data_IF_125545124293
#
_entry.id   IF_125545124293
#
_cell.length_a   1.000
_cell.length_b   1.000
_cell.length_c   1.000
_cell.angle_alpha   90.00
_cell.angle_beta   90.00
_cell.angle_gamma   90.00
#
_symmetry.space_group_name_H-M   'P 1'
#
loop_
_entity.id
_entity.type
_entity.pdbx_description
1 polymer ?
#
# COMPACT_ATOMS: atom_id res chain seq x y z
N UNK A 1 -14.94 -70.13 21.19
CA UNK A 1 -14.87 -70.43 22.41
C UNK A 1 -13.99 -69.20 22.93
N UNK A 2 -14.72 -68.54 23.76
CA UNK A 2 -14.48 -67.93 25.56
C UNK A 2 -13.42 -66.94 24.88
N UNK A 3 -13.69 -65.97 25.82
CA UNK A 3 -14.58 -64.81 26.66
C UNK A 3 -14.61 -63.93 26.96
N UNK A 4 -15.65 -62.77 27.50
CA UNK A 4 -15.26 -61.52 27.49
C UNK A 4 -14.35 -61.15 28.75
N UNK A 5 -14.00 -59.99 28.79
CA UNK A 5 -14.20 -59.17 30.11
C UNK A 5 -14.04 -57.93 30.32
N UNK A 6 -15.21 -57.25 30.90
CA UNK A 6 -15.08 -55.97 30.90
C UNK A 6 -14.56 -55.23 32.40
N UNK A 7 -13.85 -53.99 31.92
CA UNK A 7 -13.74 -52.95 32.91
C UNK A 7 -14.19 -51.68 33.21
N UNK A 8 -15.05 -51.37 33.72
CA UNK A 8 -15.35 -49.79 33.76
C UNK A 8 -14.23 -49.80 35.37
N UNK A 9 -14.47 -48.14 34.70
CA UNK A 9 -13.31 -47.28 35.90
C UNK A 9 -13.43 -46.13 35.22
N UNK A 10 -13.88 -44.81 35.61
CA UNK A 10 -14.59 -43.97 36.53
C UNK A 10 -13.67 -42.72 36.08
N UNK A 11 -14.82 -41.43 35.96
CA UNK A 11 -14.93 -39.80 35.91
C UNK A 11 -13.82 -39.38 36.86
N UNK A 12 -13.53 -38.43 36.19
CA UNK A 12 -13.03 -37.45 37.57
C UNK A 12 -13.32 -35.80 36.52
N UNK A 13 -14.59 -35.20 37.19
CA UNK A 13 -14.79 -33.67 36.78
C UNK A 13 -13.90 -32.77 37.31
N UNK A 14 -13.46 -31.73 36.88
CA UNK A 14 -12.57 -30.93 37.73
C UNK A 14 -13.34 -29.91 37.11
N UNK A 15 -13.55 -29.11 37.44
CA UNK A 15 -14.87 -27.71 37.48
C UNK A 15 -13.45 -26.56 38.43
N UNK A 16 -13.19 -26.07 37.26
CA UNK A 16 -13.04 -24.33 38.37
C UNK A 16 -13.48 -23.38 37.80
N UNK A 17 -14.61 -23.10 38.31
CA UNK A 17 -15.42 -21.88 37.57
C UNK A 17 -14.37 -20.38 38.24
N UNK A 18 -14.68 -19.56 37.42
CA UNK A 18 -14.20 -18.38 37.40
C UNK A 18 -14.99 -16.75 36.80
N UNK A 19 -16.21 -16.69 37.73
CA UNK A 19 -16.96 -15.64 37.08
C UNK A 19 -16.46 -14.30 37.39
N UNK A 20 -17.01 -13.09 36.47
CA UNK A 20 -16.97 -11.90 36.70
C UNK A 20 -18.20 -11.61 35.72
N UNK A 21 -19.30 -11.32 36.19
CA UNK A 21 -20.54 -10.67 35.68
C UNK A 21 -20.12 -9.33 35.03
N UNK A 22 -20.78 -8.72 34.41
CA UNK A 22 -21.85 -7.79 34.01
C UNK A 22 -22.99 -8.09 33.15
N UNK A 23 -23.95 -7.80 32.99
CA UNK A 23 -25.26 -7.91 31.94
C UNK A 23 -25.41 -6.98 31.60
N UNK A 24 -25.58 -6.18 30.30
CA UNK A 24 -27.11 -5.95 29.47
C UNK A 24 -27.35 -6.47 28.24
N UNK A 25 -28.47 -6.94 28.32
CA UNK A 25 -29.41 -6.92 26.65
C UNK A 25 -29.44 -5.66 25.93
N UNK A 26 -29.10 -5.61 24.62
CA UNK A 26 -30.83 -5.02 24.21
C UNK A 26 -30.40 -5.35 22.80
N UNK A 27 -31.41 -6.81 22.16
CA UNK A 27 -31.42 -7.38 20.64
C UNK A 27 -31.85 -5.97 19.81
N UNK A 28 -30.96 -5.22 18.91
CA UNK A 28 -31.26 -5.38 17.44
C UNK A 28 -30.68 -5.75 16.47
N UNK A 29 -32.06 -6.76 15.54
CA UNK A 29 -31.13 -7.18 14.31
C UNK A 29 -31.55 -6.01 13.86
N UNK A 30 -30.23 -5.52 12.86
CA UNK A 30 -30.16 -4.76 11.77
C UNK A 30 -29.27 -5.24 10.78
N UNK A 31 -29.98 -6.06 9.60
CA UNK A 31 -28.88 -6.43 8.68
C UNK A 31 -28.78 -5.26 7.67
N UNK A 32 -27.43 -5.28 7.06
CA UNK A 32 -27.24 -4.47 5.92
C UNK A 32 -26.05 -3.24 6.35
N UNK A 33 -25.11 -3.62 6.34
CA UNK A 33 -24.08 -2.54 5.00
C UNK A 33 -23.31 -3.62 5.13
N UNK A 34 -22.77 -4.14 3.50
CA UNK A 34 -21.25 -4.06 3.18
C UNK A 34 -20.82 -3.02 3.00
N UNK A 35 -20.59 -2.16 3.36
CA UNK A 35 -19.61 -1.19 3.94
C UNK A 35 -18.39 -1.10 2.57
N UNK A 36 -18.27 -0.73 1.98
CA UNK A 36 -17.06 -0.16 1.23
C UNK A 36 -15.78 -0.42 2.06
N UNK A 37 -14.99 -1.01 1.83
CA UNK A 37 -13.43 -1.02 2.53
C UNK A 37 -13.29 -0.20 1.88
N UNK A 38 -13.18 0.92 2.83
CA UNK A 38 -12.40 2.18 2.47
C UNK A 38 -10.69 1.99 3.10
N UNK A 39 -10.34 2.18 1.90
CA UNK A 39 -8.90 1.82 1.78
C UNK A 39 -8.15 2.62 2.66
N UNK A 40 -9.14 3.57 3.48
CA UNK A 40 -8.57 4.65 4.78
C UNK A 40 -8.13 4.09 5.78
N UNK A 41 -6.59 4.32 5.75
CA UNK A 41 -5.80 3.89 7.00
C UNK A 41 -4.57 2.95 6.54
N UNK A 42 -3.98 2.26 5.49
CA UNK A 42 -3.14 1.67 5.20
C UNK A 42 -2.29 2.58 4.97
N UNK A 43 -1.08 3.07 5.57
CA UNK A 43 0.13 3.74 5.09
C UNK A 43 1.33 2.56 5.11
N UNK A 44 1.69 2.90 4.40
CA UNK A 44 2.70 1.78 3.44
C UNK A 44 3.70 2.26 3.21
N UNK A 45 4.58 1.93 4.70
CA UNK A 45 6.56 2.39 4.71
C UNK A 45 6.97 1.01 2.78
N UNK A 46 7.62 2.10 2.08
CA UNK A 46 8.38 1.06 0.79
C UNK A 46 9.58 0.26 1.60
N UNK A 47 9.99 -0.54 0.93
CA UNK A 47 11.77 -1.57 1.13
C UNK A 47 12.68 -0.17 1.17
N UNK A 48 12.44 0.75 0.49
CA UNK A 48 13.50 1.57 -0.12
C UNK A 48 14.15 1.21 -0.98
N UNK A 49 13.93 -0.25 -1.39
CA UNK A 49 14.27 -0.84 -2.86
C UNK A 49 14.19 0.01 -4.23
N UNK A 50 15.36 0.02 -5.30
CA UNK A 50 15.39 1.58 -6.13
C UNK A 50 15.13 0.38 -7.43
N UNK A 51 14.44 0.25 -7.84
CA UNK A 51 14.08 -0.43 -9.15
C UNK A 51 15.21 -0.15 -10.07
N UNK A 52 15.79 -1.59 -10.77
CA UNK A 52 17.06 -1.48 -11.18
C UNK A 52 16.54 -0.52 -12.50
N UNK A 53 17.54 0.08 -13.13
CA UNK A 53 18.07 0.99 -14.22
C UNK A 53 17.38 2.34 -13.53
N UNK A 54 16.56 2.46 -12.50
CA UNK A 54 16.32 3.71 -12.74
C UNK A 54 17.55 4.81 -12.18
N UNK A 55 17.53 6.27 -12.63
CA UNK A 55 18.65 6.97 -13.29
C UNK A 55 18.70 7.83 -11.75
N UNK A 56 19.41 8.27 -11.33
CA UNK A 56 19.60 9.07 -9.93
C UNK A 56 19.28 10.64 -11.10
N UNK A 57 18.34 11.51 -10.01
CA UNK A 57 18.72 12.99 -10.79
C UNK A 57 19.58 13.70 -10.42
N UNK A 58 20.33 14.02 -11.46
CA UNK A 58 21.54 15.09 -11.74
C UNK A 58 21.86 15.90 -10.97
N UNK A 59 20.55 17.00 -10.78
CA UNK A 59 19.87 18.36 -10.70
C UNK A 59 18.99 18.27 -10.11
N UNK A 60 18.59 17.10 -8.71
CA UNK A 60 17.13 17.49 -8.50
C UNK A 60 16.79 19.18 -7.92
N UNK A 61 15.57 19.76 -7.63
CA UNK A 61 15.33 20.57 -7.15
C UNK A 61 15.38 20.35 -5.26
N UNK A 62 14.73 19.44 -4.95
CA UNK A 62 15.18 19.20 -3.67
C UNK A 62 16.25 17.79 -3.17
N UNK A 63 17.63 18.23 -2.60
CA UNK A 63 17.97 17.30 -2.65
C UNK A 63 17.79 16.36 -1.43
N UNK A 64 18.65 15.19 -1.44
CA UNK A 64 18.73 14.56 -0.82
C UNK A 64 19.06 14.73 0.95
N UNK A 65 18.34 14.63 1.54
CA UNK A 65 18.33 14.75 2.97
C UNK A 65 17.64 16.00 3.63
N UNK A 66 17.45 17.14 2.11
CA UNK A 66 16.64 18.03 2.76
C UNK A 66 15.29 17.64 3.02
N UNK A 67 14.28 18.97 3.71
CA UNK A 67 12.79 18.91 4.10
C UNK A 67 12.53 19.46 2.82
N UNK A 68 10.88 19.05 2.69
CA UNK A 68 9.90 19.62 1.89
C UNK A 68 8.39 19.14 2.15
N UNK A 69 7.17 20.11 2.06
CA UNK A 69 6.19 19.67 2.45
C UNK A 69 5.45 19.36 1.12
N UNK A 70 4.58 17.82 1.66
CA UNK A 70 4.28 17.37 0.34
C UNK A 70 3.24 17.92 -0.43
N UNK A 71 2.52 18.22 -1.62
CA UNK A 71 1.37 18.72 -1.49
C UNK A 71 0.42 17.72 -2.61
N UNK A 72 0.27 16.34 -2.48
CA UNK A 72 0.17 15.00 -3.02
C UNK A 72 -0.88 14.66 -1.98
N UNK A 73 -2.53 13.45 -2.49
CA UNK A 73 -3.09 13.52 -1.62
C UNK A 73 -3.40 11.65 -2.09
N UNK A 74 -2.11 11.68 -2.66
CA UNK A 74 -1.94 9.48 -2.84
C UNK A 74 -2.32 9.08 -2.23
N UNK A 75 -2.07 9.26 -0.78
CA UNK A 75 -2.51 8.44 0.82
C UNK A 75 -3.34 9.43 1.74
N UNK A 76 -4.26 8.55 2.61
CA UNK A 76 -4.46 9.81 3.67
C UNK A 76 -3.21 10.11 4.37
N UNK A 77 -3.45 11.69 4.87
CA UNK A 77 -2.74 12.17 5.79
C UNK A 77 -1.15 12.76 5.05
N UNK A 78 -0.92 12.43 3.90
CA UNK A 78 0.15 12.68 3.13
C UNK A 78 0.09 14.14 2.63
N UNK A 79 -1.18 14.97 2.32
CA UNK A 79 -1.15 16.34 2.14
C UNK A 79 -0.81 17.63 3.21
N UNK A 80 0.57 17.87 2.92
CA UNK A 80 0.52 19.10 4.19
C UNK A 80 1.51 18.48 5.03
N UNK A 81 2.25 17.16 4.74
CA UNK A 81 2.99 16.13 5.48
C UNK A 81 4.51 17.14 5.60
N UNK A 82 5.44 17.19 6.63
CA UNK A 82 6.77 17.23 6.37
C UNK A 82 7.44 16.20 5.87
N UNK A 83 7.88 15.84 4.81
CA UNK A 83 8.88 15.13 4.42
C UNK A 83 10.59 14.88 4.27
N UNK A 84 11.22 14.54 4.86
CA UNK A 84 12.41 14.25 4.20
C UNK A 84 12.78 13.82 2.93
N UNK A 85 14.04 14.11 1.86
CA UNK A 85 13.73 13.30 0.58
C UNK A 85 14.96 12.12 1.02
N UNK A 86 14.67 11.03 0.89
CA UNK A 86 15.68 10.01 1.11
C UNK A 86 16.37 9.67 -0.71
N UNK A 87 15.43 9.84 -1.81
CA UNK A 87 16.11 9.40 -3.02
C UNK A 87 15.60 10.88 -3.99
N UNK A 88 16.33 10.40 -5.03
CA UNK A 88 15.39 11.86 -6.34
C UNK A 88 16.32 11.00 -7.78
N UNK A 89 14.82 10.42 -8.48
CA UNK A 89 15.80 10.00 -9.99
C UNK A 89 14.43 10.49 -11.29
N UNK A 90 15.28 10.76 -12.15
CA UNK A 90 14.77 11.11 -13.53
C UNK A 90 14.09 9.79 -13.89
N UNK A 91 12.63 9.98 -14.45
CA UNK A 91 12.28 9.35 -14.85
C UNK A 91 10.86 9.45 -15.94
N UNK A 92 9.72 8.56 -16.63
CA UNK A 92 8.68 8.39 -16.67
C UNK A 92 8.02 7.97 -16.16
N UNK A 93 6.65 8.41 -15.48
CA UNK A 93 5.48 8.20 -14.49
C UNK A 93 4.65 7.98 -14.64
N UNK A 94 3.92 7.15 -14.65
CA UNK A 94 2.63 6.72 -14.97
C UNK A 94 1.65 6.60 -14.05
N UNK A 95 0.26 7.39 -14.00
CA UNK A 95 -1.09 6.75 -13.37
C UNK A 95 -1.69 5.87 -13.72
N UNK A 96 -1.77 4.86 -13.51
CA UNK A 96 -2.39 3.22 -13.61
C UNK A 96 -3.34 2.95 -12.96
N UNK A 97 -4.42 2.09 -14.27
CA UNK A 97 -5.89 1.78 -13.11
C UNK A 97 -5.54 0.06 -13.32
N UNK A 98 -5.08 -0.69 -12.03
CA UNK A 98 -5.55 -1.96 -11.88
C UNK A 98 -6.02 -3.09 -10.79
N UNK A 99 -6.36 -4.05 -11.44
CA UNK A 99 -7.13 -5.15 -10.34
C UNK A 99 -6.28 -5.94 -9.46
N UNK A 100 -6.09 -5.87 -8.24
CA UNK A 100 -5.09 -6.60 -7.11
C UNK A 100 -5.00 -8.19 -7.54
N UNK A 101 -3.73 -8.30 -8.08
CA UNK A 101 -3.66 -10.37 -7.93
C UNK A 101 -4.22 -11.02 -6.79
N UNK A 102 -4.45 -9.94 -5.30
CA UNK A 102 -5.23 -11.00 -4.30
C UNK A 102 -7.21 -10.44 -4.24
N UNK A 103 -7.11 -9.87 -5.52
CA UNK A 103 -8.66 -9.96 -5.99
C UNK A 103 -8.65 -8.45 -5.14
N UNK A 104 -10.36 -8.14 -5.23
CA UNK A 104 -10.66 -7.06 -4.84
C UNK A 104 -11.35 -6.16 -5.82
N UNK A 105 -11.53 -4.65 -5.22
CA UNK A 105 -12.22 -3.82 -6.59
C UNK A 105 -11.05 -3.54 -7.03
N UNK A 106 -11.21 -2.77 -8.10
CA UNK A 106 -10.14 -2.51 -9.29
C UNK A 106 -9.84 -0.75 -8.61
N UNK A 107 -8.64 -0.51 -8.45
CA UNK A 107 -7.66 0.63 -8.10
C UNK A 107 -7.74 1.32 -9.52
N UNK A 108 -8.17 2.90 -8.94
CA UNK A 108 -7.87 3.77 -10.18
C UNK A 108 -7.10 4.87 -10.04
N UNK A 109 -6.69 5.48 -11.33
CA UNK A 109 -5.34 6.26 -10.97
C UNK A 109 -4.58 6.60 -10.13
N UNK A 110 -4.25 5.30 -9.78
CA UNK A 110 -3.16 5.38 -8.42
C UNK A 110 -1.92 5.94 -9.04
N UNK A 111 -1.30 6.63 -7.95
CA UNK A 111 0.42 7.34 -8.71
C UNK A 111 0.61 6.94 -7.70
N UNK A 112 2.32 7.04 -7.77
CA UNK A 112 3.38 7.03 -9.25
C UNK A 112 3.63 5.75 -9.37
N UNK A 113 3.58 5.35 -10.55
CA UNK A 113 4.36 4.04 -10.79
C UNK A 113 5.84 4.74 -12.30
N UNK A 114 7.17 4.19 -11.94
CA UNK A 114 7.99 4.56 -12.81
C UNK A 114 8.13 3.50 -13.81
N UNK A 115 8.55 4.34 -14.72
CA UNK A 115 9.31 3.20 -15.97
C UNK A 115 9.58 1.93 -15.59
N UNK A 116 10.22 1.71 -14.59
CA UNK A 116 11.14 0.55 -14.50
C UNK A 116 10.44 -0.21 -13.60
N UNK A 117 9.58 0.13 -13.65
CA UNK A 117 8.44 -0.50 -12.51
C UNK A 117 7.42 -1.64 -12.99
N UNK A 118 7.53 -1.38 -15.05
CA UNK A 118 6.29 -1.94 -15.25
C UNK A 118 7.44 -3.43 -16.03
N UNK A 119 6.90 -4.29 -16.79
CA UNK A 119 7.57 -5.14 -17.53
C UNK A 119 7.47 -5.06 -18.72
N UNK A 120 8.83 -5.49 -19.49
CA UNK A 120 9.00 -5.16 -20.88
C UNK A 120 8.56 -3.54 -21.57
N UNK A 121 8.44 -2.44 -20.97
CA UNK A 121 8.55 -1.15 -20.99
C UNK A 121 9.18 -0.57 -21.81
N UNK A 122 10.44 -1.38 -21.98
CA UNK A 122 11.59 -0.70 -23.16
C UNK A 122 11.68 0.97 -22.78
N UNK A 123 12.54 1.58 -23.59
CA UNK A 123 12.91 3.23 -23.32
C UNK A 123 11.83 4.23 -23.48
N UNK A 124 10.87 3.85 -24.53
CA UNK A 124 9.98 4.84 -25.00
C UNK A 124 9.16 5.54 -23.95
N UNK A 125 8.51 6.48 -23.68
CA UNK A 125 7.16 6.11 -22.85
C UNK A 125 5.91 6.15 -23.10
N UNK A 126 4.86 4.77 -22.76
CA UNK A 126 4.05 4.01 -22.98
C UNK A 126 3.22 5.24 -22.86
N UNK A 127 2.07 4.99 -24.02
CA UNK A 127 0.62 6.05 -24.26
C UNK A 127 -0.49 5.40 -23.13
N UNK A 128 -1.54 6.48 -22.85
CA UNK A 128 -2.44 6.40 -22.06
C UNK A 128 -3.37 5.38 -23.22
N UNK A 129 -4.01 4.26 -22.07
CA UNK A 129 -4.83 2.88 -22.84
C UNK A 129 -3.90 2.21 -23.12
N UNK A 130 -2.31 2.05 -22.91
CA UNK A 130 -1.95 0.24 -22.75
C UNK A 130 -1.83 -0.08 -22.08
N UNK A 131 -2.20 -1.61 -21.99
CA UNK A 131 -1.79 -2.67 -21.13
C UNK A 131 -0.49 -3.13 -20.65
N UNK A 132 -0.01 -3.14 -19.31
CA UNK A 132 1.00 -3.50 -18.97
C UNK A 132 0.66 -4.35 -17.76
N UNK A 133 2.43 -5.04 -17.32
CA UNK A 133 2.29 -5.55 -16.27
C UNK A 133 2.81 -5.11 -15.24
N UNK A 134 2.69 -4.48 -14.02
CA UNK A 134 3.41 -4.36 -12.94
C UNK A 134 4.68 -4.95 -12.12
N UNK A 135 5.59 -4.24 -11.64
CA UNK A 135 6.73 -5.00 -11.20
C UNK A 135 6.82 -4.49 -9.75
N UNK A 136 6.03 -3.04 -9.69
CA UNK A 136 6.01 -2.50 -8.56
C UNK A 136 5.13 -2.77 -7.11
N UNK A 137 5.71 -2.99 -6.04
CA UNK A 137 5.57 -3.68 -5.29
C UNK A 137 4.51 -2.51 -3.72
N UNK A 138 4.14 -1.64 -3.89
CA UNK A 138 3.65 -0.53 -3.61
C UNK A 138 2.33 -0.36 -2.91
N UNK A 139 2.05 -1.61 -2.80
CA UNK A 139 0.40 -1.90 -2.30
C UNK A 139 0.48 -3.81 -2.43
N UNK A 140 -0.23 -3.95 -1.37
CA UNK A 140 -0.57 -5.31 -1.44
C UNK A 140 -1.54 -5.75 -3.11
N UNK A 141 -0.97 -7.20 -3.54
CA UNK A 141 -1.52 -7.10 -4.73
C UNK A 141 -1.29 -6.42 -6.35
N UNK A 142 0.27 -5.75 -5.93
CA UNK A 142 0.13 -4.75 -7.03
C UNK A 142 1.22 -5.52 -8.15
N UNK A 143 2.28 -6.05 -7.70
CA UNK A 143 3.02 -7.05 -8.00
C UNK A 143 2.34 -8.08 -9.07
N UNK A 144 2.68 -7.93 -10.76
CA UNK A 144 2.41 -9.15 -11.39
C UNK A 144 0.81 -8.55 -11.49
N UNK A 145 0.13 -7.60 -11.01
CA UNK A 145 -0.92 -6.97 -11.86
C UNK A 145 -1.33 -6.69 -12.90
N UNK A 146 -2.00 -7.30 -14.09
CA UNK A 146 -2.10 -6.03 -15.38
C UNK A 146 -2.96 -4.53 -14.67
N UNK A 147 -2.45 -3.83 -15.61
CA UNK A 147 -2.86 -2.32 -15.52
C UNK A 147 -3.06 -2.00 -16.84
N UNK A 148 -3.51 -0.52 -16.97
CA UNK A 148 -3.58 0.19 -18.00
C UNK A 148 -2.97 1.67 -17.46
N UNK A 149 -2.68 2.39 -18.51
CA UNK A 149 -1.70 3.53 -18.14
C UNK A 149 -2.78 4.61 -18.38
N UNK A 150 -3.65 5.07 -17.49
CA UNK A 150 -4.48 6.37 -17.41
C UNK A 150 -3.47 7.63 -18.12
N UNK A 151 -2.33 7.74 -17.53
CA UNK A 151 -1.41 9.33 -17.94
C UNK A 151 -0.01 8.65 -18.28
N UNK A 152 1.02 9.30 -18.28
CA UNK A 152 2.39 9.51 -18.33
C UNK A 152 2.69 10.79 -18.31
N UNK A 153 4.24 11.23 -17.84
CA UNK A 153 4.81 12.53 -17.49
C UNK A 153 6.55 11.88 -17.25
N UNK A 154 7.20 13.02 -17.99
CA UNK A 154 8.59 12.67 -17.77
C UNK A 154 8.81 14.02 -16.37
N UNK A 155 9.42 13.11 -15.55
CA UNK A 155 9.47 13.99 -14.17
C UNK A 155 10.96 13.52 -13.54
N UNK A 156 11.17 14.21 -12.44
CA UNK A 156 12.05 14.26 -11.39
C UNK A 156 11.07 13.20 -10.18
N UNK A 157 11.23 12.11 -9.95
CA UNK A 157 10.85 11.51 -8.64
C UNK A 157 10.88 11.37 -7.54
N UNK A 158 10.98 11.61 -6.36
CA UNK A 158 11.41 11.77 -5.01
C UNK A 158 10.54 10.38 -4.10
N UNK A 159 11.66 9.18 -3.49
CA UNK A 159 11.66 8.44 -2.36
C UNK A 159 12.10 9.72 -1.21
N UNK A 160 10.32 9.46 -0.74
CA UNK A 160 10.38 10.23 0.87
C UNK A 160 10.37 9.43 2.15
N UNK A 161 10.48 9.94 3.23
CA UNK A 161 10.25 9.71 4.82
C UNK A 161 9.18 10.74 4.82
N UNK A 162 7.99 10.13 5.59
CA UNK A 162 7.22 11.59 6.34
C UNK A 162 6.16 11.32 7.27
N UNK A 163 6.00 12.21 8.07
CA UNK A 163 5.09 11.81 9.06
C UNK A 163 3.85 12.38 8.50
N UNK A 164 2.81 11.25 8.32
CA UNK A 164 1.40 12.04 8.42
C UNK A 164 0.91 12.84 9.14
N UNK A 165 -0.06 13.20 8.56
CA UNK A 165 -0.92 14.38 9.29
C UNK A 165 -1.81 13.42 11.03
N UNK A 166 -2.17 12.62 10.86
CA UNK A 166 -2.10 11.67 11.63
C UNK A 166 -1.16 11.17 12.86
N UNK A 167 -0.21 11.40 12.73
CA UNK A 167 1.20 11.41 13.40
C UNK A 167 1.95 9.75 12.92
N UNK A 168 1.45 9.31 11.72
CA UNK A 168 1.50 7.95 11.09
C UNK A 168 3.31 8.04 10.78
N UNK A 169 4.48 7.27 11.03
CA UNK A 169 5.38 7.28 10.12
C UNK A 169 5.60 6.77 9.04
N UNK A 170 5.34 7.29 7.85
CA UNK A 170 6.20 6.56 6.72
C UNK A 170 7.10 6.31 6.05
N UNK A 171 7.85 5.66 6.08
CA UNK A 171 9.57 5.05 5.22
C UNK A 171 9.53 5.08 4.09
N UNK A 172 10.32 5.43 2.76
CA UNK A 172 10.60 5.11 2.08
C UNK A 172 9.35 5.35 0.69
N UNK A 173 8.48 6.02 1.22
CA UNK A 173 7.44 6.15 0.29
C UNK A 173 7.78 6.23 -1.35
N UNK A 174 6.97 6.07 -2.13
CA UNK A 174 7.46 5.59 -3.54
C UNK A 174 6.08 6.01 -4.34
N UNK A 175 6.33 6.80 -5.21
CA UNK A 175 7.33 8.20 -5.22
C UNK A 175 6.20 9.22 -5.24
N UNK A 176 6.88 10.64 -4.72
CA UNK A 176 6.25 11.89 -5.39
C UNK A 176 6.87 12.56 -6.33
N UNK A 177 6.54 13.49 -7.40
CA UNK A 177 6.92 14.20 -8.27
C UNK A 177 7.50 15.64 -7.63
N UNK A 178 8.06 16.25 -8.59
CA UNK A 178 8.98 17.35 -8.14
C UNK A 178 7.80 18.54 -7.88
N UNK A 179 6.17 18.36 -8.55
CA UNK A 179 5.35 19.53 -9.02
C UNK A 179 4.73 19.19 -7.53
N UNK A 180 4.65 17.62 -6.60
CA UNK A 180 3.79 17.44 -5.61
C UNK A 180 5.17 17.83 -4.59
N UNK A 181 5.90 18.65 -4.18
CA UNK A 181 7.03 19.00 -3.58
C UNK A 181 6.61 20.61 -3.21
N UNK A 182 6.59 21.38 -1.94
CA UNK A 182 6.65 22.39 -2.09
C UNK A 182 8.11 23.00 -0.79
N UNK A 183 8.54 24.00 -0.78
CA UNK A 183 9.31 24.56 0.94
C UNK A 183 8.94 25.21 1.53
#
# INVERSE_FOLDING_TARGET
>A
MKKQLFILGTIAAIALSGCSTNTKDTNNSSMGNMGSMNHEGMHHSGSGQVPQGLQTAANPKYKVGSQATIKADHMAGMNGAKATIVGAYDTTVYAVSYTPTTGGEKVKNHKWIVQEELEHAGDQPLKPGTEVTLKADHMEGMNGAKATIDSAEKATVYMVDYTATDGQKVKNHQWVTESELVK
#
